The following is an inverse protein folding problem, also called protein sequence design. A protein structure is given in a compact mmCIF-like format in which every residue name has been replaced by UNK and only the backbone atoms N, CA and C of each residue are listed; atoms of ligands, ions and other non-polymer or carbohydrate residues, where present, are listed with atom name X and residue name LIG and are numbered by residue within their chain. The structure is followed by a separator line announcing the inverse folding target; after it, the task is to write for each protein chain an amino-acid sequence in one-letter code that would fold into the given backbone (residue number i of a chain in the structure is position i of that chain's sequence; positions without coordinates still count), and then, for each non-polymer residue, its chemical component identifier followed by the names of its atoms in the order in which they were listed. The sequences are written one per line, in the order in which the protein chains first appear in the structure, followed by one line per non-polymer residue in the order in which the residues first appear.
data_IF_161830164849
#
_entry.id   IF_161830164849
#
_cell.length_a   1.000
_cell.length_b   1.000
_cell.length_c   1.000
_cell.angle_alpha   90.00
_cell.angle_beta   90.00
_cell.angle_gamma   90.00
#
_symmetry.space_group_name_H-M   'P 1'
#
loop_
_entity.id
_entity.type
_entity.pdbx_description
1 polymer ?
#
# COMPACT_ATOMS: atom_id res chain seq x y z
N UNK A 1 -15.55 -15.07 -0.83
CA UNK A 1 -14.31 -15.54 -1.64
C UNK A 1 -13.43 -17.04 -1.11
N UNK A 2 -13.05 -17.94 -2.27
CA UNK A 2 -12.51 -18.91 -1.88
C UNK A 2 -10.36 -18.53 -2.08
N UNK A 3 -10.67 -17.47 -2.36
CA UNK A 3 -9.20 -17.09 -2.65
C UNK A 3 -9.09 -17.58 -3.93
N UNK A 4 -9.76 -17.90 -5.25
CA UNK A 4 -9.65 -18.44 -6.70
C UNK A 4 -9.68 -17.15 -7.71
N UNK A 5 -10.06 -16.04 -7.31
CA UNK A 5 -9.98 -14.99 -7.80
C UNK A 5 -8.55 -14.35 -7.54
N UNK A 6 -7.93 -14.50 -6.85
CA UNK A 6 -6.10 -14.31 -6.46
C UNK A 6 -5.00 -14.98 -7.59
N UNK A 7 -5.42 -15.65 -8.02
CA UNK A 7 -5.12 -16.31 -9.24
C UNK A 7 -3.56 -16.68 -9.01
N UNK A 8 -2.68 -16.56 -9.82
CA UNK A 8 -1.23 -16.95 -9.68
C UNK A 8 -0.56 -16.32 -8.19
N UNK A 9 -1.06 -15.31 -7.66
CA UNK A 9 -0.55 -14.69 -6.20
C UNK A 9 -1.02 -15.42 -5.36
N UNK A 10 -2.02 -15.67 -5.31
CA UNK A 10 -2.86 -16.88 -4.49
C UNK A 10 -2.15 -18.05 -4.26
N UNK A 11 -1.38 -18.66 -5.33
CA UNK A 11 -0.62 -19.91 -5.67
C UNK A 11 0.58 -20.11 -5.13
N UNK A 12 0.89 -18.96 -5.23
CA UNK A 12 2.68 -18.55 -4.87
C UNK A 12 2.26 -18.28 -3.69
N UNK A 13 1.47 -17.26 -2.88
CA UNK A 13 1.61 -17.19 -1.28
C UNK A 13 0.48 -17.71 -0.54
N UNK A 14 0.60 -18.81 -0.32
CA UNK A 14 -0.66 -19.82 0.30
C UNK A 14 -0.81 -19.17 2.16
N UNK A 15 -0.17 -18.20 1.92
CA UNK A 15 -0.52 -17.24 3.86
C UNK A 15 -2.14 -16.48 3.25
N UNK A 16 -2.06 -16.02 2.04
CA UNK A 16 -3.57 -15.35 1.41
C UNK A 16 -4.51 -16.03 2.06
N UNK A 17 -4.30 -16.89 1.81
CA UNK A 17 -5.98 -18.07 2.79
C UNK A 17 -6.49 -17.22 4.39
N UNK A 18 -5.35 -16.82 4.50
CA UNK A 18 -5.86 -15.98 5.55
C UNK A 18 -7.02 -15.10 5.91
N UNK A 19 -6.25 -14.28 4.56
CA UNK A 19 -7.06 -12.41 4.41
C UNK A 19 -8.36 -13.00 3.74
N UNK A 20 -9.06 -13.81 2.98
CA UNK A 20 -10.15 -13.76 2.53
C UNK A 20 -11.45 -13.04 3.40
N UNK A 21 -12.15 -12.84 2.91
CA UNK A 21 -13.39 -11.87 3.06
C UNK A 21 -14.09 -12.62 4.73
N UNK A 22 -14.52 -11.84 5.59
CA UNK A 22 -14.93 -12.22 7.27
C UNK A 22 -14.06 -12.46 7.61
N UNK A 23 -12.61 -12.88 7.08
CA UNK A 23 -11.76 -13.40 8.06
C UNK A 23 -11.24 -12.45 9.01
N UNK A 24 -10.98 -12.43 10.11
CA UNK A 24 -10.17 -11.62 11.43
C UNK A 24 -9.05 -11.31 10.82
N UNK A 25 -8.42 -12.02 10.37
CA UNK A 25 -7.06 -11.71 10.11
C UNK A 25 -7.15 -10.50 8.74
N UNK A 26 -8.12 -10.57 7.95
CA UNK A 26 -8.57 -9.35 6.89
C UNK A 26 -8.67 -8.55 7.33
N UNK A 27 -9.24 -7.73 8.54
CA UNK A 27 -9.81 -7.32 9.50
C UNK A 27 -8.84 -5.74 9.53
N UNK A 28 -9.42 -4.93 9.46
CA UNK A 28 -8.33 -3.49 9.86
C UNK A 28 -8.43 -3.53 11.61
N UNK A 29 -7.07 -3.11 11.99
CA UNK A 29 -6.95 -2.74 13.27
C UNK A 29 -8.10 -2.14 13.66
N UNK A 30 -8.10 -2.14 15.18
CA UNK A 30 -9.23 -1.54 15.97
C UNK A 30 -8.78 -0.14 16.10
N UNK A 31 -7.72 0.42 16.18
CA UNK A 31 -6.67 1.60 15.85
C UNK A 31 -6.89 2.31 14.79
N UNK A 32 -7.08 1.44 13.29
CA UNK A 32 -7.22 1.71 11.94
C UNK A 32 -8.53 1.84 11.89
N UNK A 33 -9.70 1.11 11.88
CA UNK A 33 -10.68 1.35 11.46
C UNK A 33 -10.91 2.30 10.78
N UNK A 34 -11.35 2.16 9.11
CA UNK A 34 -11.92 3.66 8.32
C UNK A 34 -12.59 4.75 9.37
N UNK A 35 -12.97 6.00 9.02
CA UNK A 35 -13.67 6.76 9.49
C UNK A 35 -14.79 7.05 8.61
N UNK A 36 -15.97 7.97 8.72
CA UNK A 36 -16.68 8.47 7.29
C UNK A 36 -15.70 9.21 6.79
N UNK A 37 -15.91 8.59 5.32
CA UNK A 37 -15.50 9.46 4.39
C UNK A 37 -14.24 8.89 3.99
N UNK A 38 -13.32 8.02 4.76
CA UNK A 38 -12.64 7.18 3.74
C UNK A 38 -12.65 6.20 2.93
N UNK A 39 -12.28 6.14 2.02
CA UNK A 39 -12.75 5.13 0.58
C UNK A 39 -11.65 3.95 0.98
N UNK A 40 -12.62 2.70 0.98
CA UNK A 40 -12.04 1.51 1.16
C UNK A 40 -11.83 0.58 -0.42
N UNK A 41 -11.24 0.47 -0.84
CA UNK A 41 -10.57 -0.70 -2.00
C UNK A 41 -10.70 -1.69 -1.28
N UNK A 42 -11.04 -2.72 -1.73
CA UNK A 42 -10.53 -4.40 -1.83
C UNK A 42 -9.30 -5.02 -2.94
N UNK A 43 -8.45 -5.02 -3.11
CA UNK A 43 -7.78 -5.49 -3.80
C UNK A 43 -7.70 -7.07 -3.78
N UNK A 44 -6.86 -7.82 -5.18
CA UNK A 44 -6.28 -9.37 -5.11
C UNK A 44 -4.87 -9.57 -5.26
N UNK A 45 -4.66 -8.31 -5.65
CA UNK A 45 -2.79 -8.38 -6.09
C UNK A 45 -2.25 -7.25 -4.79
N UNK A 46 -0.69 -7.49 -5.03
CA UNK A 46 0.14 -6.65 -4.05
C UNK A 46 -0.79 -5.10 -4.36
N UNK A 47 -0.44 -4.91 -5.47
CA UNK A 47 -0.67 -3.19 -6.16
C UNK A 47 -2.39 -2.86 -5.12
N UNK A 48 -2.18 -1.82 -4.49
CA UNK A 48 -3.34 -1.07 -4.52
C UNK A 48 -3.86 -0.59 -5.91
N UNK A 49 -3.38 -0.28 -6.94
CA UNK A 49 -3.94 0.32 -7.94
C UNK A 49 -4.30 -1.17 -9.18
N UNK A 50 -3.92 -2.22 -8.97
CA UNK A 50 -3.98 -3.19 -10.18
C UNK A 50 -5.84 -3.92 -9.72
N UNK A 51 -6.69 -3.15 -10.79
CA UNK A 51 -7.74 -3.47 -10.94
C UNK A 51 -9.23 -3.24 -10.04
N UNK A 52 -8.72 -2.23 -9.90
CA UNK A 52 -9.42 -1.43 -8.21
C UNK A 52 -9.88 -0.08 -8.90
N UNK A 53 -9.81 0.60 -9.72
CA UNK A 53 -10.10 1.69 -10.09
C UNK A 53 -9.38 3.23 -9.12
N UNK A 54 -8.94 2.80 -8.43
CA UNK A 54 -8.12 3.54 -7.19
C UNK A 54 -7.39 5.00 -8.08
N UNK A 55 -6.51 4.91 -9.44
CA UNK A 55 -6.36 5.75 -10.14
C UNK A 55 -7.14 6.41 -10.29
N UNK A 56 -8.18 6.46 -10.92
CA UNK A 56 -9.03 7.03 -11.57
C UNK A 56 -10.14 7.81 -10.35
N UNK A 57 -9.82 7.48 -9.12
CA UNK A 57 -10.94 8.22 -8.07
C UNK A 57 -9.58 8.98 -7.77
N UNK A 58 -8.57 8.91 -7.55
CA UNK A 58 -7.82 10.16 -7.04
C UNK A 58 -7.25 11.25 -7.98
N UNK A 59 -7.06 10.70 -9.42
CA UNK A 59 -7.35 11.55 -10.72
C UNK A 59 -9.05 12.69 -10.17
N UNK A 60 -9.99 11.95 -10.38
CA UNK A 60 -10.63 12.85 -10.28
C UNK A 60 -11.29 13.88 -8.98
N UNK A 61 -10.25 13.18 -7.70
CA UNK A 61 -10.05 14.47 -6.43
C UNK A 61 -9.22 15.00 -7.03
N UNK A 62 -8.17 15.50 -7.96
CA UNK A 62 -7.77 16.23 -8.05
C UNK A 62 -6.04 15.76 -7.32
N UNK A 63 -6.12 14.49 -6.61
CA UNK A 63 -4.66 14.39 -6.00
C UNK A 63 -3.22 14.06 -7.09
N UNK A 64 -2.02 14.93 -6.17
CA UNK A 64 -1.57 14.34 -7.04
C UNK A 64 0.07 13.72 -6.44
N UNK A 65 -0.26 13.50 -5.05
CA UNK A 65 0.42 13.03 -4.30
C UNK A 65 0.38 12.29 -2.77
N UNK A 66 0.77 11.20 -3.20
CA UNK A 66 0.33 9.94 -2.03
C UNK A 66 1.31 9.83 -0.58
N UNK A 67 1.01 9.39 0.42
CA UNK A 67 1.11 9.82 1.53
C UNK A 67 1.30 7.75 1.33
N UNK A 68 2.30 6.71 1.10
CA UNK A 68 1.72 5.88 1.43
C UNK A 68 2.56 5.22 2.41
N UNK A 69 1.58 4.43 3.15
CA UNK A 69 2.54 3.39 4.27
C UNK A 69 1.58 2.06 4.34
N UNK A 70 2.45 0.95 5.28
CA UNK A 70 1.51 -0.28 5.61
C UNK A 70 2.18 -1.54 5.76
N UNK A 71 1.85 -2.08 5.66
CA UNK A 71 2.69 -4.20 5.67
C UNK A 71 2.73 -4.39 4.04
N UNK A 72 2.72 -5.54 3.57
CA UNK A 72 4.69 -5.15 3.78
C UNK A 72 5.27 -4.54 2.45
N UNK A 73 6.41 -3.79 3.42
CA UNK A 73 7.93 -2.81 2.81
C UNK A 73 7.96 -3.25 1.37
N UNK A 74 8.75 -4.56 1.43
CA UNK A 74 8.72 -5.69 -0.02
C UNK A 74 7.57 -5.91 -0.96
N UNK A 75 6.31 -5.72 -0.34
CA UNK A 75 5.57 -6.24 -1.26
C UNK A 75 4.27 -5.18 -1.58
N UNK A 76 3.36 -4.98 -0.84
CA UNK A 76 2.10 -4.08 -0.87
C UNK A 76 2.22 -2.65 -1.52
N UNK A 77 3.84 -2.31 -0.55
CA UNK A 77 3.87 -0.93 -0.07
C UNK A 77 4.94 -0.89 -1.61
N UNK A 78 5.99 -1.67 -2.22
CA UNK A 78 6.51 -1.47 -2.84
C UNK A 78 5.93 -1.17 -4.59
N UNK A 79 5.08 -2.83 -4.76
CA UNK A 79 3.87 -2.33 -5.95
C UNK A 79 3.44 -1.15 -6.03
N UNK A 80 2.34 -0.68 -4.96
CA UNK A 80 1.54 0.71 -4.89
C UNK A 80 2.38 2.07 -5.31
N UNK A 81 3.39 1.55 -4.71
CA UNK A 81 4.32 3.16 -5.00
C UNK A 81 5.08 3.01 -6.39
N UNK A 82 5.47 1.81 -7.23
CA UNK A 82 6.28 1.90 -8.33
C UNK A 82 4.47 2.07 -9.29
N UNK A 83 3.21 1.40 -9.01
CA UNK A 83 2.01 1.89 -9.48
C UNK A 83 1.69 3.23 -9.50
N UNK A 84 1.68 3.60 -8.49
CA UNK A 84 1.69 5.01 -7.93
C UNK A 84 2.19 5.94 -9.08
N UNK A 85 3.51 5.92 -8.63
CA UNK A 85 4.32 6.68 -10.02
C UNK A 85 4.12 6.72 -11.36
N UNK A 86 3.92 5.18 -11.89
CA UNK A 86 3.36 5.00 -13.55
C UNK A 86 1.88 5.68 -13.78
N UNK A 87 1.04 5.85 -12.71
CA UNK A 87 0.06 6.87 -12.62
C UNK A 87 0.16 8.13 -12.89
N UNK A 88 0.95 8.31 -12.47
CA UNK A 88 1.64 9.77 -12.56
C UNK A 88 1.03 10.96 -11.13
N UNK A 89 1.46 10.33 -10.26
CA UNK A 89 0.97 10.46 -8.65
C UNK A 89 3.00 10.45 -8.21
N UNK A 90 2.90 11.44 -7.31
CA UNK A 90 4.08 11.33 -6.83
C UNK A 90 4.09 10.56 -4.95
N UNK A 91 4.91 9.29 -5.08
CA UNK A 91 4.73 8.38 -4.02
C UNK A 91 5.42 8.65 -2.64
N UNK A 92 5.14 9.39 -1.54
CA UNK A 92 5.68 9.87 -0.68
C UNK A 92 6.17 8.16 0.50
N UNK A 93 6.81 7.81 0.66
CA UNK A 93 6.73 6.40 1.58
C UNK A 93 7.32 6.35 2.91
N UNK A 94 6.17 6.65 3.87
CA UNK A 94 7.10 6.78 4.68
C UNK A 94 7.46 5.94 5.80
N UNK A 95 8.77 6.15 6.29
CA UNK A 95 9.73 4.68 6.73
C UNK A 95 9.38 4.34 8.01
N UNK A 96 8.86 4.70 8.98
CA UNK A 96 8.20 4.68 10.60
C UNK A 96 7.25 3.99 9.76
N UNK A 97 6.02 4.43 9.18
CA UNK A 97 4.93 3.62 9.18
C UNK A 97 4.62 2.57 8.05
N UNK A 98 6.04 1.83 7.46
CA UNK A 98 6.37 0.75 7.28
C UNK A 98 6.83 -0.40 7.72
N UNK A 99 6.60 -1.29 7.78
CA UNK A 99 6.84 -2.41 7.73
C UNK A 99 7.51 -3.87 6.75
N UNK A 100 8.19 -4.77 7.19
CA UNK A 100 8.35 -5.99 6.59
C UNK A 100 8.26 -7.28 8.03
N UNK A 101 8.43 -8.45 7.06
CA UNK A 101 8.38 -9.68 7.89
C UNK A 101 10.43 -9.91 8.52
N UNK A 102 11.07 -9.22 8.12
CA UNK A 102 12.36 -8.88 8.56
C UNK A 102 13.42 -7.79 7.96
N UNK A 103 13.94 -7.18 8.77
CA UNK A 103 14.98 -5.75 8.09
C UNK A 103 15.35 -5.43 7.37
N UNK A 104 16.30 -6.65 6.42
CA UNK A 104 16.82 -6.71 5.64
C UNK A 104 16.28 -6.77 4.29
N UNK A 105 14.50 -7.34 4.16
CA UNK A 105 13.52 -6.58 2.93
C UNK A 105 13.20 -5.53 3.08
N UNK A 106 13.07 -4.85 4.01
CA UNK A 106 12.53 -3.58 4.58
C UNK A 106 13.45 -2.53 4.35
N UNK A 107 14.59 -2.91 4.80
CA UNK A 107 15.69 -1.61 4.01
C UNK A 107 16.38 -1.85 2.60
N UNK A 108 16.07 -3.10 2.21
CA UNK A 108 16.86 -3.08 0.88
C UNK A 108 15.63 -2.57 0.18
N UNK A 109 13.83 -2.59 -0.25
CA UNK A 109 13.27 -1.90 -0.79
C UNK A 109 12.76 -0.68 -0.20
N UNK A 110 13.09 -0.26 0.63
CA UNK A 110 13.33 1.72 1.27
C UNK A 110 14.49 1.97 0.22
N UNK A 111 15.34 1.21 -0.19
CA UNK A 111 16.86 1.81 -0.70
C UNK A 111 16.42 1.99 -2.24
N UNK A 112 15.56 0.91 -2.64
CA UNK A 112 15.02 0.70 -4.40
C UNK A 112 14.35 1.69 -4.96
N UNK A 113 13.07 1.61 -3.50
CA UNK A 113 12.16 3.07 -3.53
C UNK A 113 12.47 4.38 -3.77
N UNK A 114 13.71 5.05 -3.09
CA UNK A 114 14.21 6.02 -2.92
C UNK A 114 14.95 6.27 -4.58
N UNK A 115 15.53 5.29 -4.97
CA UNK A 115 16.85 5.22 -6.00
C UNK A 115 15.34 5.50 -6.95
N UNK A 116 14.33 5.13 -7.16
CA UNK A 116 14.06 4.67 -8.20
C UNK A 116 12.44 5.22 -8.32
N UNK A 117 11.90 5.29 -7.55
CA UNK A 117 10.53 5.38 -7.62
C UNK A 117 9.56 6.16 -6.82
N UNK A 118 10.03 6.61 -5.80
CA UNK A 118 9.28 7.20 -4.62
C UNK A 118 10.45 8.17 -4.28
N UNK A 119 10.23 9.18 -3.03
CA UNK A 119 11.03 9.82 -2.00
C UNK A 119 10.17 9.08 -0.81
N UNK A 120 11.44 8.17 -0.05
CA UNK A 120 11.27 7.70 1.30
C UNK A 120 11.63 9.31 2.23
N UNK A 121 10.19 9.49 2.61
CA UNK A 121 10.42 10.20 4.11
C UNK A 121 10.27 9.82 5.23
N UNK A 122 10.75 10.73 6.48
CA UNK A 122 10.11 10.47 8.17
C UNK A 122 8.97 10.79 8.36
N UNK A 123 8.60 9.75 9.42
CA UNK A 123 7.26 10.34 10.13
C UNK A 123 6.93 11.91 10.08
N UNK A 124 7.94 12.41 10.67
CA UNK A 124 8.13 13.84 11.06
C UNK A 124 7.84 15.02 9.83
N UNK A 125 8.31 14.31 8.46
CA UNK A 125 8.17 14.89 7.71
C UNK A 125 6.74 14.85 6.85
N UNK A 126 6.65 13.52 7.07
CA UNK A 126 5.06 13.56 6.61
C UNK A 126 4.26 13.97 7.03
N UNK A 127 4.20 14.22 8.58
CA UNK A 127 2.79 14.60 9.49
C UNK A 127 3.28 16.52 8.88
N UNK A 128 4.26 17.10 9.02
CA UNK A 128 4.42 18.48 8.18
C UNK A 128 3.67 18.68 7.27
N UNK A 129 3.82 17.40 6.51
CA UNK A 129 2.79 17.97 4.94
C UNK A 129 1.65 18.16 4.81
N UNK A 130 0.93 17.10 6.41
CA UNK A 130 -0.63 17.04 6.86
C UNK A 130 -0.67 17.92 6.98
N UNK A 131 -0.18 18.72 8.05
CA UNK A 131 -0.53 20.03 8.94
C UNK A 131 -0.61 21.12 8.28
N UNK A 132 0.66 21.61 7.41
CA UNK A 132 1.48 22.64 6.70
C UNK A 132 0.74 22.93 5.89
#
# INVERSE_FOLDING_TARGET
SDGSDGGVFYRKAPVLKAFVEGSPLGAFPEDLTPQAGDRVFTKQYPSAFFGTGLAEALHADGIDTLLITGYSTSGCVRASALDAMQYGFVPLVVREACADRHPAPHEANLFDLQAKYAEVISETEALKKIIG
#
